data_IF_293222444701
#
_entry.id   IF_293222444701
#
_cell.length_a   1.000
_cell.length_b   1.000
_cell.length_c   1.000
_cell.angle_alpha   90.00
_cell.angle_beta   90.00
_cell.angle_gamma   90.00
#
_symmetry.space_group_name_H-M   'P 1'
#
loop_
_entity.id
_entity.type
_entity.pdbx_description
1 polymer ?
#
# COMPACT_ATOMS: atom_id res chain seq x y z
N UNK A 1 -8.32 -5.04 -19.44
CA UNK A 1 -6.83 -5.63 -18.57
C UNK A 1 -6.89 -5.50 -17.35
N UNK A 2 -6.05 -6.41 -16.73
CA UNK A 2 -5.63 -6.57 -16.01
C UNK A 2 -4.42 -5.68 -14.81
N UNK A 3 -5.37 -5.01 -13.42
CA UNK A 3 -4.67 -3.56 -12.86
C UNK A 3 -3.32 -4.29 -12.18
N UNK A 4 -2.27 -3.22 -12.33
CA UNK A 4 -0.82 -4.20 -11.57
C UNK A 4 -0.59 -3.25 -10.63
N UNK A 5 -0.69 -3.24 -9.51
CA UNK A 5 -0.51 -2.72 -8.36
C UNK A 5 0.48 -3.09 -8.17
N UNK A 6 1.42 -1.91 -6.74
CA UNK A 6 2.61 -2.51 -6.38
C UNK A 6 2.07 -1.78 -5.30
N UNK A 7 2.11 -2.77 -3.76
CA UNK A 7 2.71 -1.82 -2.66
C UNK A 7 3.63 -1.99 -2.09
N UNK A 8 3.84 -0.28 -1.61
CA UNK A 8 4.91 0.15 -1.37
C UNK A 8 5.35 0.70 -0.25
N UNK A 9 6.73 0.79 -0.05
CA UNK A 9 7.28 1.58 1.48
C UNK A 9 8.43 1.77 1.49
N UNK A 10 8.98 2.72 2.84
CA UNK A 10 9.99 3.41 2.48
C UNK A 10 10.07 3.92 3.68
N UNK A 11 12.19 3.14 4.09
CA UNK A 11 12.85 3.46 5.59
C UNK A 11 13.35 4.90 4.91
N UNK A 12 13.61 5.93 6.17
CA UNK A 12 13.95 7.16 5.76
C UNK A 12 14.94 7.48 6.90
N UNK A 13 15.68 8.69 7.06
CA UNK A 13 17.13 8.60 8.23
C UNK A 13 16.19 9.18 9.28
N UNK A 14 14.92 9.98 8.73
CA UNK A 14 14.03 10.79 9.59
C UNK A 14 12.99 10.96 9.04
N UNK A 15 12.36 12.09 9.53
CA UNK A 15 10.29 12.68 9.34
C UNK A 15 10.81 13.80 8.59
N UNK A 16 11.95 14.41 7.85
CA UNK A 16 11.49 15.85 7.20
C UNK A 16 12.18 15.89 6.11
N UNK A 17 11.97 15.84 4.85
CA UNK A 17 12.92 15.87 3.58
C UNK A 17 13.09 17.42 3.93
N UNK A 18 12.77 18.54 4.16
CA UNK A 18 12.93 19.37 3.89
C UNK A 18 13.89 19.74 5.15
N UNK A 19 14.66 19.00 5.95
CA UNK A 19 15.77 18.62 6.81
C UNK A 19 17.04 18.25 6.29
N UNK A 20 16.86 17.65 4.90
CA UNK A 20 17.83 16.96 3.91
C UNK A 20 17.47 15.45 4.48
N UNK A 21 16.77 14.64 5.46
CA UNK A 21 16.16 13.26 5.32
C UNK A 21 16.22 12.77 3.94
N UNK A 22 16.98 11.46 4.12
CA UNK A 22 17.03 10.82 2.87
C UNK A 22 16.41 9.33 3.32
N UNK A 23 15.99 8.90 1.93
CA UNK A 23 15.33 7.32 2.01
C UNK A 23 16.91 5.92 2.12
N UNK A 24 16.59 5.58 3.12
CA UNK A 24 17.56 4.38 3.37
C UNK A 24 17.03 2.67 2.77
N UNK A 25 16.19 2.76 2.69
CA UNK A 25 15.61 1.31 2.20
C UNK A 25 14.57 1.74 1.11
N UNK A 26 14.14 0.62 0.28
CA UNK A 26 12.82 0.87 -0.27
C UNK A 26 12.37 -0.92 -0.71
N UNK A 27 11.22 -0.77 -0.52
CA UNK A 27 10.12 -2.17 -0.12
C UNK A 27 9.18 -1.98 -1.42
N UNK A 28 9.22 -3.10 -2.14
CA UNK A 28 7.75 -3.17 -3.26
C UNK A 28 7.28 -4.44 -3.79
N UNK A 29 6.14 -5.21 -3.71
CA UNK A 29 5.54 -5.97 -4.13
C UNK A 29 4.63 -5.67 -5.11
N UNK A 30 4.80 -6.97 -5.90
CA UNK A 30 3.85 -6.70 -7.09
C UNK A 30 2.76 -7.56 -6.70
N UNK A 31 0.93 -7.05 -7.33
CA UNK A 31 0.16 -7.51 -6.92
C UNK A 31 -0.50 -7.59 -8.36
N UNK A 32 -0.92 -8.91 -9.07
CA UNK A 32 -2.23 -8.82 -10.05
C UNK A 32 -2.93 -9.95 -9.61
N UNK A 33 -4.14 -9.44 -10.30
CA UNK A 33 -5.40 -10.40 -10.06
C UNK A 33 -5.84 -10.50 -8.56
N UNK A 34 -5.28 -9.90 -7.91
CA UNK A 34 -5.42 -9.73 -6.18
C UNK A 34 -4.71 -10.60 -5.28
N UNK A 35 -3.64 -11.43 -6.34
CA UNK A 35 -2.32 -11.89 -6.10
C UNK A 35 -1.41 -11.75 -5.44
N UNK A 36 -0.72 -11.53 -4.54
CA UNK A 36 0.85 -11.31 -4.61
C UNK A 36 1.70 -12.21 -5.35
N UNK A 37 2.50 -11.26 -6.57
CA UNK A 37 3.19 -12.19 -7.42
C UNK A 37 4.61 -12.43 -6.71
N UNK A 38 5.69 -12.88 -7.71
CA UNK A 38 6.94 -12.91 -7.04
C UNK A 38 7.46 -12.08 -6.95
N UNK A 39 7.18 -10.84 -7.45
CA UNK A 39 8.16 -9.75 -8.21
C UNK A 39 8.05 -8.82 -6.91
N UNK A 40 9.91 -8.72 -6.96
CA UNK A 40 9.66 -7.74 -5.71
C UNK A 40 10.68 -6.72 -6.10
N UNK A 41 10.91 -5.61 -5.45
CA UNK A 41 12.25 -4.55 -5.73
C UNK A 41 12.18 -4.24 -4.13
N UNK A 42 13.67 -4.67 -4.02
CA UNK A 42 14.23 -4.08 -2.15
C UNK A 42 15.82 -3.93 -2.44
N UNK A 43 16.09 -2.60 -1.72
CA UNK A 43 17.45 -2.30 -1.84
C UNK A 43 17.35 -1.59 -0.39
N UNK A 44 18.77 -1.64 0.08
CA UNK A 44 19.05 -0.51 0.86
C UNK A 44 19.82 0.35 -0.11
N UNK A 45 19.68 1.64 0.70
CA UNK A 45 20.49 2.64 -0.48
C UNK A 45 21.88 3.69 0.92
N UNK A 46 22.44 4.55 0.26
CA UNK A 46 23.79 4.82 0.95
C UNK A 46 23.14 6.48 1.21
N UNK A 47 22.12 6.98 2.53
CA UNK A 47 22.06 8.27 2.54
C UNK A 47 23.41 9.64 1.98
N UNK A 48 24.25 9.13 1.57
CA UNK A 48 25.67 10.44 1.10
C UNK A 48 25.49 11.27 2.12
N UNK A 49 26.09 10.99 3.42
CA UNK A 49 26.66 11.50 4.40
C UNK A 49 25.55 11.80 5.82
N UNK A 50 24.32 11.88 5.25
CA UNK A 50 22.96 11.99 6.20
C UNK A 50 23.33 10.53 7.41
N UNK A 51 23.22 11.21 8.33
CA UNK A 51 23.25 10.41 9.65
C UNK A 51 21.49 9.80 9.63
N UNK A 52 21.74 8.53 10.39
CA UNK A 52 19.98 8.02 10.62
C UNK A 52 19.80 8.68 12.05
N UNK A 53 18.75 9.02 12.39
CA UNK A 53 18.48 9.27 13.59
C UNK A 53 18.03 7.91 14.62
N UNK A 54 18.41 8.36 15.76
CA UNK A 54 17.79 7.39 17.08
C UNK A 54 17.04 6.88 16.86
N UNK A 55 15.74 7.87 16.75
CA UNK A 55 14.57 7.41 16.42
C UNK A 55 14.38 6.04 15.56
N UNK A 56 14.84 6.43 14.50
CA UNK A 56 14.80 5.60 12.87
C UNK A 56 15.18 4.34 12.96
N UNK A 57 16.74 4.32 14.03
CA UNK A 57 17.43 3.23 13.97
C UNK A 57 16.76 2.54 15.04
N UNK A 58 15.92 3.11 16.28
CA UNK A 58 15.25 2.17 16.86
C UNK A 58 14.36 0.96 16.08
N UNK A 59 13.46 1.96 15.54
CA UNK A 59 12.34 1.48 14.45
C UNK A 59 13.19 0.26 13.23
N UNK A 60 14.13 0.60 12.56
CA UNK A 60 14.33 -0.15 11.35
C UNK A 60 15.67 -0.84 11.48
N UNK A 61 15.94 -0.62 13.07
CA UNK A 61 17.43 -1.44 13.40
C UNK A 61 18.56 -1.52 12.39
N UNK A 62 18.40 -0.37 11.47
CA UNK A 62 19.47 -0.15 10.47
C UNK A 62 20.98 0.93 11.49
N UNK A 63 22.27 0.64 10.96
CA UNK A 63 22.74 1.52 11.76
C UNK A 63 23.89 2.33 10.06
N UNK A 64 24.35 3.52 10.56
CA UNK A 64 24.60 4.72 9.73
C UNK A 64 25.97 3.04 8.92
N UNK A 65 26.74 2.44 9.56
CA UNK A 65 28.03 1.42 8.88
C UNK A 65 27.21 0.80 7.82
N UNK A 66 25.88 0.00 7.77
CA UNK A 66 25.36 -1.15 7.22
C UNK A 66 25.06 -0.52 5.82
N UNK A 67 25.13 0.79 6.08
CA UNK A 67 24.51 1.48 4.38
C UNK A 67 26.09 2.15 3.61
N UNK A 68 27.07 1.91 4.03
CA UNK A 68 27.79 2.40 3.48
C UNK A 68 28.51 2.11 2.10
N UNK A 69 28.29 0.72 1.87
CA UNK A 69 28.28 -0.28 0.64
C UNK A 69 27.19 0.00 -0.50
N UNK A 70 25.83 0.27 0.10
CA UNK A 70 24.91 0.65 -0.67
C UNK A 70 24.70 1.36 -1.45
N UNK A 71 24.30 1.33 -2.76
CA UNK A 71 24.34 1.97 -3.55
C UNK A 71 23.36 3.15 -4.12
N UNK A 72 23.88 4.23 -4.06
CA UNK A 72 22.95 5.67 -4.08
C UNK A 72 22.08 5.36 -5.28
N UNK A 73 20.88 6.20 -4.36
CA UNK A 73 19.17 6.14 -5.39
C UNK A 73 19.49 6.17 -6.94
N UNK A 74 20.62 6.84 -7.32
CA UNK A 74 21.05 7.43 -8.44
C UNK A 74 21.41 6.33 -9.55
N UNK A 75 22.13 5.43 -8.43
CA UNK A 75 22.50 3.97 -9.35
C UNK A 75 21.95 3.02 -9.36
N UNK A 76 20.37 3.07 -9.02
CA UNK A 76 19.04 2.19 -9.18
C UNK A 76 17.99 2.80 -9.50
N UNK A 77 18.16 4.54 -9.90
CA UNK A 77 16.38 4.95 -10.05
C UNK A 77 16.00 4.49 -11.65
N UNK A 78 16.76 4.26 -12.43
CA UNK A 78 15.69 3.24 -13.35
C UNK A 78 15.51 2.28 -13.65
N UNK A 79 15.88 1.36 -12.75
CA UNK A 79 15.23 -0.02 -12.26
C UNK A 79 14.33 -0.16 -11.59
N UNK A 80 14.03 1.09 -10.68
CA UNK A 80 12.81 1.83 -9.53
C UNK A 80 12.04 2.28 -10.50
N UNK A 81 12.11 3.21 -11.41
CA UNK A 81 11.32 3.29 -12.35
C UNK A 81 10.57 2.28 -13.60
N UNK A 82 11.31 1.46 -13.86
CA UNK A 82 10.69 0.40 -14.52
C UNK A 82 10.24 -0.79 -13.74
N UNK A 83 10.73 -0.61 -12.69
CA UNK A 83 9.66 -1.68 -11.62
C UNK A 83 7.72 -0.64 -11.55
N UNK A 84 8.12 0.29 -10.93
CA UNK A 84 6.84 1.23 -10.73
C UNK A 84 5.79 1.65 -11.70
N UNK A 85 6.84 1.75 -12.87
CA UNK A 85 5.71 2.47 -14.02
C UNK A 85 4.29 1.92 -14.68
N UNK A 86 3.69 2.65 -14.67
CA UNK A 86 2.21 2.14 -15.56
C UNK A 86 1.41 1.18 -14.13
N UNK A 87 1.86 0.99 -12.78
CA UNK A 87 1.53 0.62 -11.95
C UNK A 87 0.39 1.25 -11.04
N UNK A 88 -0.79 1.20 -10.56
CA UNK A 88 -1.02 2.20 -9.29
C UNK A 88 -0.43 1.51 -7.48
N UNK A 89 0.68 2.65 -7.26
CA UNK A 89 1.17 2.07 -5.84
C UNK A 89 0.15 2.30 -4.73
N UNK A 90 0.11 0.96 -4.01
CA UNK A 90 -0.54 1.38 -2.89
C UNK A 90 0.46 1.54 -1.78
N UNK A 91 0.42 2.41 -1.03
CA UNK A 91 1.13 3.04 -0.13
C UNK A 91 -0.21 3.74 1.06
N UNK A 92 0.70 3.48 2.22
CA UNK A 92 -0.11 3.71 3.47
C UNK A 92 0.66 5.18 4.35
N UNK A 93 -0.51 6.50 4.47
CA UNK A 93 0.49 7.64 4.02
C UNK A 93 1.23 8.21 3.29
N UNK A 94 0.45 7.77 1.70
CA UNK A 94 1.43 8.11 0.89
C UNK A 94 1.93 9.29 0.49
N UNK A 95 1.50 10.42 1.21
CA UNK A 95 2.35 11.63 1.10
C UNK A 95 4.06 11.69 1.37
N UNK A 96 4.44 10.99 2.82
CA UNK A 96 5.36 10.75 3.16
C UNK A 96 5.83 9.93 2.10
N UNK A 97 5.78 9.06 1.78
CA UNK A 97 7.03 8.04 1.09
C UNK A 97 7.23 9.03 -0.33
N UNK A 98 6.10 9.40 -1.03
CA UNK A 98 6.16 10.04 -2.39
C UNK A 98 6.84 11.71 -2.16
N UNK A 99 6.84 12.40 -1.32
CA UNK A 99 7.97 13.38 -0.50
C UNK A 99 9.24 12.69 -0.86
N UNK A 100 9.53 11.74 0.01
CA UNK A 100 11.00 11.17 0.02
C UNK A 100 11.20 11.11 -1.33
N UNK A 101 10.92 10.23 -2.07
CA UNK A 101 10.78 9.10 -3.50
C UNK A 101 10.83 10.63 -4.72
N UNK A 102 9.88 11.82 -4.61
CA UNK A 102 10.05 12.78 -5.27
C UNK A 102 11.30 14.14 -5.26
N UNK A 103 11.89 13.96 -3.61
CA UNK A 103 13.64 13.92 -3.29
C UNK A 103 14.02 13.71 -3.81
N UNK A 104 14.62 12.39 -3.65
CA UNK A 104 15.32 11.65 -4.38
C UNK A 104 15.32 11.12 -5.95
N UNK A 105 14.09 11.31 -6.81
CA UNK A 105 14.39 11.43 -7.91
C UNK A 105 14.73 12.88 -8.30
N UNK A 106 14.65 14.34 -7.42
CA UNK A 106 15.03 15.39 -7.92
C UNK A 106 16.52 15.33 -7.67
N UNK A 107 17.27 14.71 -6.43
CA UNK A 107 18.86 14.80 -5.98
C UNK A 107 19.67 14.09 -7.37
N UNK A 108 18.91 13.06 -7.80
CA UNK A 108 19.63 12.05 -8.70
C UNK A 108 19.29 12.97 -10.12
N UNK A 109 18.52 13.97 -10.31
CA UNK A 109 18.53 14.63 -11.54
C UNK A 109 17.62 13.60 -12.77
N UNK A 110 16.82 13.29 -12.23
CA UNK A 110 16.02 11.97 -12.82
C UNK A 110 15.35 13.07 -14.04
N UNK A 111 14.26 12.35 -15.13
CA UNK A 111 13.94 12.97 -15.85
C UNK A 111 12.14 13.28 -15.04
N UNK A 112 12.30 12.26 -14.43
CA UNK A 112 10.95 11.85 -13.48
C UNK A 112 10.71 12.86 -12.54
N UNK A 113 9.98 13.97 -12.33
CA UNK A 113 10.12 14.59 -11.27
C UNK A 113 9.15 14.27 -10.11
N UNK A 114 8.00 14.24 -10.20
CA UNK A 114 7.32 13.75 -9.65
C UNK A 114 6.82 11.67 -10.19
N UNK A 115 6.71 11.23 -9.30
CA UNK A 115 6.54 9.50 -8.88
C UNK A 115 4.91 9.31 -9.92
N UNK A 116 3.96 10.42 -9.52
CA UNK A 116 2.34 10.43 -9.66
C UNK A 116 2.67 10.40 -11.50
N UNK A 117 3.70 11.33 -12.02
CA UNK A 117 3.44 11.20 -13.81
C UNK A 117 3.75 10.02 -14.43
N UNK A 118 3.91 8.48 -13.71
CA UNK A 118 4.26 7.12 -14.36
C UNK A 118 3.62 6.62 -13.50
N UNK A 119 2.87 6.48 -12.71
CA UNK A 119 2.15 5.90 -11.62
C UNK A 119 0.72 6.43 -11.42
N UNK A 120 -0.64 5.79 -10.82
CA UNK A 120 -1.34 6.68 -10.12
C UNK A 120 -1.14 5.53 -8.61
N UNK A 121 -1.70 6.42 -7.43
CA UNK A 121 -1.54 6.42 -6.08
C UNK A 121 -2.96 6.12 -5.41
N UNK A 122 -2.98 5.01 -4.44
CA UNK A 122 -4.28 4.27 -3.75
C UNK A 122 -3.24 4.68 -1.39
N UNK A 123 -3.79 5.93 -1.11
CA UNK A 123 -3.59 5.75 0.03
C UNK A 123 -4.36 5.02 0.80
N UNK A 124 -4.34 3.83 1.46
CA UNK A 124 -4.66 3.15 2.58
C UNK A 124 -5.15 3.84 3.41
N UNK A 125 -4.47 5.02 4.10
CA UNK A 125 -4.79 5.75 5.42
C UNK A 125 -5.96 6.26 5.15
N UNK A 126 -5.92 6.76 4.15
CA UNK A 126 -7.25 7.56 3.96
C UNK A 126 -8.68 6.96 3.78
N UNK A 127 -8.46 5.86 3.14
CA UNK A 127 -9.49 5.36 2.77
C UNK A 127 -10.11 4.21 4.66
N UNK A 128 -8.73 3.62 5.29
CA UNK A 128 -8.92 3.61 6.51
C UNK A 128 -9.77 4.46 7.49
N UNK A 129 -9.32 5.47 7.00
CA UNK A 129 -10.14 6.63 8.43
C UNK A 129 -11.68 6.70 7.68
N UNK A 130 -11.79 6.62 7.20
CA UNK A 130 -13.25 6.25 6.02
C UNK A 130 -13.97 4.90 6.82
N UNK A 131 -13.01 4.00 6.57
CA UNK A 131 -14.15 2.64 7.31
C UNK A 131 -13.87 2.56 8.46
N UNK A 132 -12.77 3.03 9.16
CA UNK A 132 -12.76 2.49 10.75
C UNK A 132 -12.55 4.28 11.35
N UNK A 133 -13.40 5.15 11.33
CA UNK A 133 -13.53 6.68 12.06
C UNK A 133 -13.40 6.33 13.61
N UNK A 134 -12.72 7.47 13.79
CA UNK A 134 -11.82 7.45 15.67
C UNK A 134 -11.43 6.39 15.89
N UNK A 135 -11.03 5.63 15.15
CA UNK A 135 -9.90 4.72 15.43
C UNK A 135 -8.64 4.99 15.17
N UNK A 136 -7.46 4.69 15.70
CA UNK A 136 -5.98 3.83 15.02
C UNK A 136 -6.21 3.41 14.02
N UNK A 137 -5.28 3.93 12.95
CA UNK A 137 -5.72 3.36 11.46
C UNK A 137 -4.00 3.31 11.02
N UNK A 138 -2.83 3.18 11.98
CA UNK A 138 -1.60 2.97 11.20
C UNK A 138 -1.24 1.36 10.78
N UNK A 139 -0.53 1.30 10.33
CA UNK A 139 -0.36 -0.74 9.59
C UNK A 139 -0.72 -1.20 10.64
N UNK A 140 -0.09 -1.11 11.73
CA UNK A 140 -0.04 -1.94 13.21
C UNK A 140 -1.39 -2.47 13.44
N UNK A 141 -1.95 -1.21 13.40
CA UNK A 141 -3.46 -1.39 13.91
C UNK A 141 -4.60 -2.21 12.81
N UNK A 142 -3.95 -1.54 11.99
CA UNK A 142 -5.27 -2.13 10.65
C UNK A 142 -4.25 -3.78 10.31
N UNK A 143 -3.22 -4.04 10.37
CA UNK A 143 -3.21 -5.68 10.46
C UNK A 143 -3.63 -6.19 11.44
N UNK A 144 -3.04 -5.88 12.71
CA UNK A 144 -4.15 -6.52 13.87
C UNK A 144 -5.29 -6.94 13.52
N UNK A 145 -6.27 -5.68 13.04
CA UNK A 145 -7.61 -5.58 13.29
C UNK A 145 -7.91 -6.59 12.11
N UNK A 146 -7.54 -6.41 11.22
CA UNK A 146 -7.68 -7.49 9.25
C UNK A 146 -7.32 -9.11 10.03
N UNK A 147 -6.49 -8.96 10.95
CA UNK A 147 -5.91 -10.18 11.48
C UNK A 147 -4.88 -10.86 10.44
N UNK A 148 -4.08 -9.81 10.16
CA UNK A 148 -2.85 -10.45 8.77
C UNK A 148 -1.79 -11.01 10.00
N UNK A 149 -1.25 -12.40 9.52
CA UNK A 149 -0.71 -13.23 10.08
C UNK A 149 0.51 -13.66 9.09
N UNK A 150 1.74 -14.04 10.28
CA UNK A 150 2.44 -14.59 9.37
C UNK A 150 3.78 -13.99 9.23
N UNK A 151 3.43 -12.92 10.17
CA UNK A 151 5.36 -12.04 9.70
C UNK A 151 5.34 -11.40 11.00
N UNK A 152 6.72 -11.38 11.06
CA UNK A 152 7.59 -11.35 12.16
C UNK A 152 7.84 -9.68 12.36
N UNK A 153 7.68 -8.93 13.05
CA UNK A 153 7.78 -7.11 13.03
C UNK A 153 8.04 -6.86 14.00
N UNK A 154 9.56 -7.39 14.42
CA UNK A 154 10.02 -7.26 15.76
C UNK A 154 10.97 -5.55 15.07
N UNK A 155 10.95 -5.53 14.21
CA UNK A 155 12.03 -4.51 13.33
C UNK A 155 10.62 -3.85 12.26
N UNK A 156 10.79 -2.88 11.90
CA UNK A 156 10.30 -2.76 10.84
C UNK A 156 12.14 -2.23 9.44
N UNK A 157 11.25 -3.10 8.24
CA UNK A 157 11.64 -3.30 6.75
C UNK A 157 10.59 -2.99 5.75
N UNK A 158 10.92 -1.89 5.32
CA UNK A 158 10.29 -1.45 4.18
C UNK A 158 9.69 -2.41 2.78
N UNK A 159 10.66 -3.89 2.86
CA UNK A 159 10.17 -4.95 1.83
C UNK A 159 9.06 -5.63 3.05
N UNK A 160 9.32 -5.82 4.14
CA UNK A 160 8.40 -6.22 5.10
C UNK A 160 7.08 -5.46 5.36
N UNK A 161 7.09 -3.99 5.33
CA UNK A 161 6.02 -3.23 5.69
C UNK A 161 5.31 -3.63 4.77
N UNK A 162 5.72 -3.26 3.02
CA UNK A 162 4.81 -3.32 1.71
C UNK A 162 4.38 -5.08 1.87
N UNK A 163 4.84 -5.80 2.32
CA UNK A 163 4.16 -7.26 2.26
C UNK A 163 2.86 -7.09 3.37
N UNK A 164 3.02 -6.63 4.55
CA UNK A 164 1.89 -6.43 5.09
C UNK A 164 1.03 -5.57 4.74
N UNK A 165 1.32 -4.40 4.25
CA UNK A 165 0.39 -3.55 3.35
C UNK A 165 -0.48 -3.92 2.24
N UNK A 166 0.12 -4.86 1.47
CA UNK A 166 -0.34 -5.88 0.63
C UNK A 166 -1.39 -6.60 0.74
N UNK A 167 -1.12 -7.52 1.88
CA UNK A 167 -2.43 -8.15 2.70
C UNK A 167 -3.66 -7.55 3.24
N UNK A 168 -2.95 -6.21 3.43
CA UNK A 168 -4.02 -5.10 4.31
C UNK A 168 -4.69 -4.85 3.46
N UNK A 169 -4.34 -4.06 2.44
CA UNK A 169 -5.03 -3.75 0.96
C UNK A 169 -6.11 -4.72 0.54
N UNK A 170 -5.12 -6.02 0.53
CA UNK A 170 -6.34 -6.77 0.20
C UNK A 170 -7.19 -7.53 0.65
N UNK A 171 -7.49 -7.58 2.12
CA UNK A 171 -8.30 -7.57 2.94
C UNK A 171 -9.16 -6.36 3.27
N UNK A 172 -8.95 -5.14 3.07
CA UNK A 172 -9.83 -3.81 3.41
C UNK A 172 -10.71 -3.89 1.82
N UNK A 173 -10.01 -4.25 0.63
CA UNK A 173 -10.97 -4.50 -0.65
C UNK A 173 -11.60 -5.52 -1.27
N UNK A 174 -11.24 -6.74 -0.61
CA UNK A 174 -11.45 -7.82 -0.31
C UNK A 174 -13.45 -8.61 -0.11
N UNK A 175 -14.10 -7.30 0.73
CA UNK A 175 -15.32 -7.19 1.25
C UNK A 175 -16.59 -7.02 0.20
N UNK A 176 -15.79 -6.02 -0.45
CA UNK A 176 -16.59 -5.23 -1.66
C UNK A 176 -17.00 -6.34 -2.95
N UNK A 177 -17.63 -7.53 -2.97
CA UNK A 177 -18.45 -7.66 -4.23
C UNK A 177 -18.89 -6.75 -4.19
N UNK A 178 -19.03 -5.87 -5.54
CA UNK A 178 -19.91 -4.53 -5.64
C UNK A 178 -21.20 -5.71 -6.19
N UNK A 179 -22.28 -5.77 -5.67
CA UNK A 179 -23.82 -6.22 -5.90
C UNK A 179 -24.07 -5.51 -6.49
N UNK A 180 -23.74 -5.60 -8.20
CA UNK A 180 -24.52 -4.74 -9.11
C UNK A 180 -26.07 -5.21 -8.90
N UNK A 181 -26.80 -4.40 -7.83
CA UNK A 181 -27.73 -4.72 -8.06
C UNK A 181 -29.14 -4.14 -9.13
N UNK A 182 -28.72 -3.89 -10.03
CA UNK A 182 -29.18 -2.87 -11.14
C UNK A 182 -29.65 -3.78 -12.66
N UNK A 183 -29.54 -5.02 -12.08
CA UNK A 183 -30.08 -6.20 -13.09
C UNK A 183 -31.01 -7.70 -12.89
N UNK A 184 -31.75 -7.35 -11.51
CA UNK A 184 -32.49 -8.32 -11.57
C UNK A 184 -34.03 -7.86 -11.32
N UNK A 185 -34.48 -7.67 -12.33
CA UNK A 185 -35.76 -7.87 -12.40
C UNK A 185 -36.46 -9.04 -11.26
N UNK A 186 -36.77 -8.59 -10.52
CA UNK A 186 -37.77 -9.47 -9.27
C UNK A 186 -39.25 -9.44 -9.77
N UNK A 187 -39.09 -10.34 -10.52
CA UNK A 187 -40.32 -10.98 -10.75
C UNK A 187 -41.29 -11.28 -9.99
N UNK A 188 -42.13 -10.75 -8.95
CA UNK A 188 -42.89 -11.29 -7.71
C UNK A 188 -43.90 -11.66 -8.36
N UNK A 189 -43.84 -13.01 -8.21
CA UNK A 189 -44.79 -14.34 -8.67
C UNK A 189 -45.74 -13.81 -7.60
N UNK A 190 -46.83 -13.56 -6.89
CA UNK A 190 -48.28 -13.20 -6.58
C UNK A 190 -48.87 -14.82 -6.75
N UNK A 191 -48.18 -15.90 -6.27
CA UNK A 191 -49.33 -16.81 -5.88
C UNK A 191 -50.81 -16.30 -5.10
N UNK A 192 -51.90 -16.55 -6.12
CA UNK A 192 -53.24 -16.57 -5.76
C UNK A 192 -53.39 -17.88 -4.65
N UNK A 193 -53.62 -17.54 -3.24
CA UNK A 193 -53.80 -18.18 -2.92
C UNK A 193 -55.51 -19.33 -3.26
N UNK A 194 -55.98 -20.36 -3.34
CA UNK A 194 -56.72 -20.77 -3.54
C UNK A 194 -57.68 -21.04 -2.31
N UNK A 195 -58.47 -20.16 -1.69
CA UNK A 195 -59.40 -20.40 -0.50
C UNK A 195 -60.73 -19.37 -0.56
N UNK A 196 -61.37 -19.65 -1.26
CA UNK A 196 -62.75 -18.80 -1.20
C UNK A 196 -63.51 -19.26 -2.45
N UNK A 197 -64.04 -20.36 -2.39
CA UNK A 197 -65.31 -20.69 -3.31
C UNK A 197 -65.83 -22.08 -2.10
N UNK A 198 -66.78 -21.72 -0.93
CA UNK A 198 -67.58 -22.79 -0.56
C UNK A 198 -68.35 -22.23 1.28
N UNK A 199 -69.31 -21.82 0.46
CA UNK A 199 -70.39 -21.80 1.25
C UNK A 199 -72.02 -20.66 0.76
N UNK A 200 -72.65 -21.30 0.16
CA UNK A 200 -73.81 -20.76 0.03
C UNK A 200 -74.94 -22.13 -0.70
N UNK A 201 -75.35 -22.80 -0.11
CA UNK A 201 -76.94 -23.47 -0.26
C UNK A 201 -76.80 -24.36 1.71
N UNK A 202 -77.68 -23.42 1.55
CA UNK A 202 -78.97 -23.92 2.76
C UNK A 202 -79.20 -22.88 3.75
#
# INVERSE_FOLDING_TARGET
>A
MSRRLISFDTETTGLYVESGDRVIEIGAVEILDREKTKATFQTYLNPEGKAISEGAKQITNIDDSDLKEAPLFKDIVDDFINFVKGSELIIHNAQFDIGFINNELKLAKSKIKDIRDICSVYDTLVVAKEMFPGQRNNLDALSKRLNIKGYDRTFHGALLDAQILADTYLNMTGGQVSLDLNNTICLLYTSQSPRDSLSSRL
#
